data_IF_943467939400
#
_entry.id   IF_943467939400
#
_cell.length_a   1.000
_cell.length_b   1.000
_cell.length_c   1.000
_cell.angle_alpha   90.00
_cell.angle_beta   90.00
_cell.angle_gamma   90.00
#
_symmetry.space_group_name_H-M   'P 1'
#
loop_
_entity.id
_entity.type
_entity.pdbx_description
1 polymer ?
#
# COMPACT_ATOMS: atom_id res chain seq x y z
N UNK A 1 20.96 9.86 0.90
CA UNK A 1 21.63 10.29 -0.21
C UNK A 1 20.86 10.50 -1.21
N UNK A 2 20.79 11.56 -1.98
CA UNK A 2 20.35 11.56 -3.05
C UNK A 2 21.53 11.80 -4.33
N UNK A 3 20.57 10.72 -5.02
CA UNK A 3 21.28 10.18 -6.40
C UNK A 3 21.29 11.26 -7.24
N UNK A 4 21.82 12.52 -7.75
CA UNK A 4 21.79 13.16 -9.08
C UNK A 4 21.83 12.08 -10.24
N UNK A 5 20.36 11.62 -10.83
CA UNK A 5 20.96 11.64 -12.01
C UNK A 5 21.08 12.87 -13.22
N UNK A 6 22.21 11.65 -14.21
CA UNK A 6 22.24 13.23 -14.97
C UNK A 6 21.67 13.23 -16.34
N UNK A 7 20.63 14.44 -16.30
CA UNK A 7 19.79 14.17 -17.54
C UNK A 7 20.04 14.53 -18.93
N UNK A 8 21.14 14.06 -19.21
CA UNK A 8 21.94 14.49 -20.57
C UNK A 8 21.16 14.75 -21.61
N UNK A 9 19.92 15.54 -21.51
CA UNK A 9 19.30 16.23 -22.83
C UNK A 9 18.62 17.61 -22.37
N UNK A 10 19.03 18.17 -21.25
CA UNK A 10 18.56 19.62 -20.91
C UNK A 10 19.58 20.54 -21.33
N UNK A 11 18.80 21.61 -21.77
CA UNK A 11 19.76 22.95 -21.73
C UNK A 11 20.49 23.09 -20.18
N UNK A 12 21.88 23.50 -20.41
CA UNK A 12 22.38 23.82 -19.26
C UNK A 12 21.62 25.10 -18.15
N UNK A 13 21.66 25.31 -16.83
CA UNK A 13 21.02 26.20 -16.42
C UNK A 13 22.29 27.07 -15.56
N UNK A 14 22.24 28.23 -16.99
CA UNK A 14 23.62 28.74 -16.66
C UNK A 14 23.27 29.59 -15.14
N UNK A 15 22.09 30.42 -14.81
CA UNK A 15 22.24 30.86 -13.66
C UNK A 15 21.88 30.07 -12.33
N UNK A 16 21.70 28.71 -12.43
CA UNK A 16 22.10 27.63 -11.42
C UNK A 16 23.50 27.63 -11.36
N UNK A 17 24.26 26.97 -12.37
CA UNK A 17 25.74 27.01 -12.85
C UNK A 17 26.60 28.00 -12.11
N UNK A 18 26.06 29.39 -12.18
CA UNK A 18 26.67 30.45 -11.22
C UNK A 18 25.95 30.76 -10.14
N UNK A 19 25.56 30.33 -9.51
CA UNK A 19 24.22 30.89 -8.43
C UNK A 19 24.15 32.04 -8.57
N UNK A 20 23.12 33.16 -9.81
CA UNK A 20 22.57 33.67 -10.04
C UNK A 20 21.05 33.40 -10.20
N UNK A 21 20.35 34.68 -9.33
CA UNK A 21 18.91 35.10 -9.92
C UNK A 21 18.79 35.23 -11.05
N UNK A 22 17.87 35.00 -11.42
CA UNK A 22 16.56 34.92 -13.18
C UNK A 22 17.18 37.13 -13.62
N UNK A 23 17.01 37.63 -12.12
CA UNK A 23 16.60 39.26 -12.08
C UNK A 23 18.41 39.74 -11.84
N UNK A 24 19.84 39.23 -11.97
CA UNK A 24 21.02 39.63 -11.16
C UNK A 24 21.51 40.51 -12.30
N UNK A 25 22.40 41.45 -11.75
CA UNK A 25 22.36 42.67 -12.86
C UNK A 25 24.02 42.09 -13.09
N UNK A 26 24.31 42.47 -14.52
CA UNK A 26 25.84 42.26 -15.10
C UNK A 26 26.81 42.45 -13.77
N UNK A 27 26.66 43.43 -13.10
CA UNK A 27 27.85 43.46 -12.06
C UNK A 27 27.75 42.25 -11.31
N UNK A 28 26.61 41.87 -10.62
CA UNK A 28 26.60 40.89 -9.51
C UNK A 28 26.83 39.44 -10.40
N UNK A 29 26.53 39.14 -11.54
CA UNK A 29 26.82 38.13 -12.47
C UNK A 29 28.29 38.18 -12.62
N UNK A 30 29.19 38.85 -12.36
CA UNK A 30 30.51 39.29 -12.28
C UNK A 30 31.59 38.60 -11.42
N UNK A 31 30.79 39.75 -9.80
CA UNK A 31 31.16 39.10 -8.88
C UNK A 31 30.82 37.51 -8.57
N UNK A 32 29.92 37.20 -8.75
CA UNK A 32 29.33 35.89 -8.73
C UNK A 32 30.20 34.81 -9.12
N UNK A 33 30.73 35.17 -10.31
CA UNK A 33 31.73 34.44 -11.36
C UNK A 33 33.10 34.46 -11.03
N UNK A 34 33.54 35.48 -10.21
CA UNK A 34 34.89 35.64 -9.71
C UNK A 34 34.86 34.67 -8.51
N UNK A 35 33.69 35.17 -7.51
CA UNK A 35 34.14 34.24 -6.20
C UNK A 35 33.88 32.68 -6.58
N UNK A 36 33.17 32.27 -7.34
CA UNK A 36 33.34 30.57 -8.53
C UNK A 36 33.89 30.41 -8.74
N UNK A 37 34.90 31.22 -9.71
CA UNK A 37 36.13 30.69 -10.45
C UNK A 37 37.24 30.24 -9.23
N UNK A 38 37.09 31.26 -8.01
CA UNK A 38 38.11 31.07 -7.04
C UNK A 38 37.71 29.72 -5.99
N UNK A 39 36.55 29.24 -5.70
CA UNK A 39 35.80 28.06 -5.47
C UNK A 39 36.70 26.69 -6.23
N UNK A 40 36.68 26.72 -7.17
CA UNK A 40 36.12 25.59 -8.31
C UNK A 40 37.27 25.41 -9.04
N UNK A 41 38.83 26.27 -8.96
CA UNK A 41 39.83 26.51 -9.40
C UNK A 41 40.74 25.02 -9.44
N UNK A 42 41.16 24.51 -10.57
CA UNK A 42 42.27 23.54 -11.03
C UNK A 42 43.25 23.18 -9.83
N UNK A 43 43.92 23.98 -9.26
CA UNK A 43 44.59 24.05 -8.27
C UNK A 43 44.52 23.91 -7.36
N UNK A 44 42.97 23.72 -6.72
CA UNK A 44 42.82 23.54 -5.27
C UNK A 44 41.65 22.05 -5.36
N UNK A 45 41.91 21.02 -6.55
CA UNK A 45 41.30 19.98 -6.45
C UNK A 45 40.15 20.32 -6.98
N UNK A 46 39.21 21.09 -8.07
CA UNK A 46 38.18 21.63 -8.60
C UNK A 46 38.48 20.84 -10.31
N UNK A 47 37.13 20.25 -10.72
CA UNK A 47 37.25 19.61 -11.44
C UNK A 47 37.26 20.32 -13.15
N UNK A 48 38.17 20.06 -14.39
CA UNK A 48 38.00 20.84 -15.42
C UNK A 48 37.06 21.27 -15.90
N UNK A 49 36.02 20.49 -15.69
CA UNK A 49 34.35 20.44 -16.04
C UNK A 49 33.28 21.15 -16.11
N UNK A 50 33.50 21.21 -14.05
CA UNK A 50 33.41 22.89 -13.83
C UNK A 50 33.38 24.20 -14.25
N UNK A 51 34.72 23.67 -13.72
CA UNK A 51 35.12 25.57 -14.64
C UNK A 51 34.64 25.58 -16.48
N UNK A 52 34.91 24.58 -16.92
CA UNK A 52 34.06 25.16 -18.21
C UNK A 52 32.89 24.92 -18.39
N UNK A 53 31.85 25.04 -17.55
CA UNK A 53 30.42 24.90 -17.21
C UNK A 53 30.04 26.31 -16.75
N UNK A 54 31.02 26.61 -15.52
CA UNK A 54 31.03 28.03 -15.18
C UNK A 54 31.32 28.80 -16.50
N UNK A 55 32.56 28.82 -17.08
CA UNK A 55 32.88 29.85 -17.85
C UNK A 55 32.03 30.29 -19.09
N UNK A 56 31.50 29.18 -19.18
CA UNK A 56 30.15 28.62 -20.42
C UNK A 56 29.04 29.77 -20.04
N UNK A 57 28.66 29.50 -18.50
CA UNK A 57 27.69 30.42 -18.11
C UNK A 57 27.62 31.46 -17.74
N UNK A 58 29.24 31.81 -17.78
CA UNK A 58 29.50 33.22 -17.61
C UNK A 58 29.61 34.04 -18.79
N UNK A 59 29.93 33.64 -20.04
CA UNK A 59 29.97 33.79 -21.38
C UNK A 59 28.64 34.34 -22.09
N UNK A 60 27.50 33.44 -21.65
CA UNK A 60 26.16 33.76 -21.98
C UNK A 60 25.32 34.72 -21.22
N UNK A 61 25.96 34.53 -19.82
CA UNK A 61 25.43 35.48 -18.98
C UNK A 61 25.35 37.20 -18.80
N UNK A 62 26.63 37.20 -19.33
CA UNK A 62 27.49 38.45 -19.25
C UNK A 62 26.75 39.53 -20.49
N UNK A 63 26.45 38.67 -21.92
CA UNK A 63 26.21 39.69 -22.86
C UNK A 63 24.29 39.53 -22.59
N UNK A 64 24.15 41.17 -22.82
CA UNK A 64 22.92 41.44 -23.08
C UNK A 64 21.92 40.74 -24.10
N UNK A 65 22.67 40.55 -24.80
CA UNK A 65 21.96 39.70 -26.29
C UNK A 65 22.29 38.12 -26.47
N UNK A 66 23.21 37.72 -25.91
CA UNK A 66 23.33 36.29 -25.68
C UNK A 66 22.03 36.03 -24.38
N UNK A 67 21.96 36.70 -23.20
CA UNK A 67 21.22 36.40 -22.42
C UNK A 67 19.96 36.53 -22.82
N UNK A 68 19.42 37.36 -24.14
CA UNK A 68 18.40 37.68 -24.49
C UNK A 68 17.67 36.54 -25.03
N UNK A 69 18.91 35.85 -26.11
CA UNK A 69 18.70 34.51 -26.38
C UNK A 69 18.32 33.40 -25.86
N UNK A 70 19.38 33.39 -25.13
CA UNK A 70 19.17 32.27 -23.96
C UNK A 70 18.29 32.51 -22.85
N UNK A 71 17.39 33.71 -22.33
CA UNK A 71 15.95 33.64 -22.11
C UNK A 71 15.03 33.07 -22.82
N UNK A 72 14.81 33.62 -23.83
CA UNK A 72 14.11 33.09 -24.99
C UNK A 72 13.90 31.85 -25.52
N UNK A 73 14.88 31.09 -25.90
CA UNK A 73 15.06 29.52 -25.68
C UNK A 73 14.25 29.00 -24.62
N UNK A 74 14.95 29.52 -23.53
CA UNK A 74 14.38 28.88 -22.14
C UNK A 74 12.58 29.16 -21.96
N UNK A 75 12.20 30.43 -21.96
CA UNK A 75 10.79 30.60 -22.18
C UNK A 75 9.92 29.38 -22.91
N UNK A 76 10.40 29.38 -24.26
CA UNK A 76 10.00 28.65 -25.53
C UNK A 76 9.27 27.30 -24.73
N UNK A 77 10.99 26.59 -23.95
CA UNK A 77 10.43 25.31 -23.31
C UNK A 77 9.56 25.07 -22.19
N UNK A 78 9.61 26.56 -21.42
CA UNK A 78 8.37 26.29 -20.16
C UNK A 78 6.88 26.80 -20.31
N UNK A 79 6.79 26.89 -21.55
CA UNK A 79 5.39 26.93 -22.23
C UNK A 79 5.07 25.73 -22.59
N UNK A 80 5.82 24.70 -23.13
CA UNK A 80 5.87 23.44 -23.60
C UNK A 80 5.43 22.42 -22.26
N UNK A 81 6.41 22.79 -21.31
CA UNK A 81 6.51 21.83 -20.29
C UNK A 81 5.19 21.86 -19.25
N UNK A 82 4.71 23.24 -19.06
CA UNK A 82 3.71 23.18 -18.04
C UNK A 82 2.41 22.85 -18.49
N UNK A 83 2.04 22.48 -19.72
CA UNK A 83 1.22 21.41 -20.50
C UNK A 83 1.68 20.17 -20.73
N UNK A 84 2.26 19.45 -20.07
CA UNK A 84 1.95 17.96 -20.26
C UNK A 84 1.12 17.84 -19.38
N UNK A 85 0.05 17.71 -19.76
CA UNK A 85 -1.79 16.47 -19.41
C UNK A 85 -0.89 15.60 -19.87
N UNK A 86 -0.52 14.56 -19.44
CA UNK A 86 -0.36 13.48 -19.97
C UNK A 86 -1.03 12.69 -21.91
N UNK A 87 -0.36 12.84 -22.73
CA UNK A 87 -0.54 12.83 -23.89
C UNK A 87 -1.23 11.26 -24.06
N UNK A 88 -2.27 10.74 -23.07
CA UNK A 88 -2.48 9.29 -23.08
C UNK A 88 -4.10 8.95 -22.25
N UNK A 89 -4.95 10.07 -22.58
CA UNK A 89 -6.22 10.57 -22.45
C UNK A 89 -7.28 10.46 -22.75
N UNK A 90 -7.14 10.69 -24.80
CA UNK A 90 -7.65 10.65 -25.74
C UNK A 90 -7.24 9.97 -26.70
N UNK A 91 -8.08 8.88 -26.69
CA UNK A 91 -7.72 7.12 -27.75
C UNK A 91 -7.93 6.24 -27.39
N UNK A 92 -8.35 6.38 -25.95
CA UNK A 92 -9.55 5.10 -25.30
C UNK A 92 -10.66 5.57 -26.10
N UNK A 93 -11.17 5.11 -27.36
CA UNK A 93 -12.28 5.15 -27.98
C UNK A 93 -13.35 4.42 -27.50
N UNK A 94 -14.84 5.20 -27.69
CA UNK A 94 -16.07 4.23 -27.08
C UNK A 94 -15.81 2.73 -26.69
N UNK A 95 -15.36 2.10 -27.56
CA UNK A 95 -15.08 0.25 -27.34
C UNK A 95 -13.85 0.12 -26.04
N UNK A 96 -13.22 1.45 -25.71
CA UNK A 96 -12.52 0.74 -24.57
C UNK A 96 -13.16 0.76 -23.25
N UNK A 97 -13.89 1.80 -23.59
CA UNK A 97 -15.14 2.21 -22.37
C UNK A 97 -16.13 1.26 -22.06
N UNK A 98 -16.38 0.69 -23.58
CA UNK A 98 -17.71 -0.45 -23.29
C UNK A 98 -16.72 -1.29 -23.00
N UNK A 99 -15.40 -2.01 -23.36
CA UNK A 99 -14.47 -3.27 -22.79
C UNK A 99 -14.36 -3.00 -21.16
N UNK A 100 -13.78 -1.98 -20.90
CA UNK A 100 -13.94 -1.71 -19.35
C UNK A 100 -15.47 -2.49 -18.64
N UNK A 101 -16.17 -1.43 -18.91
CA UNK A 101 -17.84 -1.76 -18.67
C UNK A 101 -17.61 -3.30 -18.75
N UNK A 102 -17.60 -4.02 -19.89
CA UNK A 102 -17.85 -5.46 -20.55
C UNK A 102 -17.21 -6.21 -19.48
N UNK A 103 -15.78 -6.02 -19.02
CA UNK A 103 -15.11 -6.89 -18.32
C UNK A 103 -15.34 -6.48 -16.88
N UNK A 104 -15.83 -5.78 -16.62
CA UNK A 104 -16.18 -5.02 -14.92
C UNK A 104 -17.44 -6.32 -14.68
N UNK A 105 -18.68 -5.89 -15.79
CA UNK A 105 -19.56 -7.22 -15.35
C UNK A 105 -19.72 -8.36 -15.58
N UNK A 106 -18.38 -8.75 -16.74
CA UNK A 106 -18.11 -10.61 -16.40
C UNK A 106 -17.17 -10.59 -15.16
N UNK A 107 -16.33 -9.91 -14.73
CA UNK A 107 -15.16 -9.82 -13.43
C UNK A 107 -16.61 -9.81 -12.09
N UNK A 108 -17.52 -9.35 -12.16
CA UNK A 108 -18.65 -8.96 -11.03
C UNK A 108 -19.55 -10.60 -11.11
N UNK A 109 -20.25 -11.05 -12.26
CA UNK A 109 -20.48 -12.01 -12.25
C UNK A 109 -19.69 -13.06 -12.16
N UNK A 110 -18.91 -13.26 -12.80
CA UNK A 110 -17.88 -14.32 -11.93
C UNK A 110 -17.71 -14.46 -10.73
N UNK A 111 -17.69 -13.20 -9.85
CA UNK A 111 -17.77 -13.11 -8.67
C UNK A 111 -19.15 -13.24 -7.99
N UNK A 112 -19.82 -13.30 -8.40
CA UNK A 112 -20.97 -13.28 -7.84
C UNK A 112 -21.61 -14.96 -8.27
N UNK A 113 -21.30 -15.59 -9.15
CA UNK A 113 -21.01 -16.98 -9.30
C UNK A 113 -20.30 -17.50 -8.88
N UNK A 114 -19.08 -17.42 -8.64
CA UNK A 114 -18.24 -17.93 -7.08
C UNK A 114 -18.86 -17.66 -6.60
N UNK A 115 -19.26 -16.52 -5.28
CA UNK A 115 -20.09 -17.10 -4.24
C UNK A 115 -21.37 -17.45 -4.15
N UNK A 116 -21.95 -17.87 -5.22
CA UNK A 116 -22.95 -18.55 -4.79
C UNK A 116 -22.66 -20.12 -5.21
N UNK A 117 -21.57 -20.78 -6.31
CA UNK A 117 -21.33 -21.99 -6.47
C UNK A 117 -20.27 -22.21 -5.04
N UNK A 118 -19.42 -20.86 -4.91
CA UNK A 118 -19.02 -21.28 -3.14
C UNK A 118 -20.10 -21.03 -1.97
N UNK A 119 -21.03 -21.19 -2.23
CA UNK A 119 -22.78 -21.46 -1.22
C UNK A 119 -22.64 -22.95 -0.93
N UNK A 120 -21.72 -22.63 0.58
CA UNK A 120 -21.95 -23.51 1.78
C UNK A 120 -21.99 -25.15 1.44
N UNK A 121 -21.06 -25.17 0.57
CA UNK A 121 -20.56 -26.75 0.47
C UNK A 121 -18.93 -27.37 1.65
N UNK A 122 -18.47 -26.27 1.70
CA UNK A 122 -16.88 -26.20 2.49
C UNK A 122 -17.62 -25.84 4.38
N UNK A 123 -18.75 -25.07 4.13
CA UNK A 123 -19.38 -25.18 5.76
C UNK A 123 -19.56 -26.11 6.29
N UNK A 124 -20.02 -27.37 5.51
CA UNK A 124 -20.89 -28.36 6.15
C UNK A 124 -19.77 -29.06 6.93
N UNK A 125 -18.28 -29.49 6.16
CA UNK A 125 -17.38 -29.94 6.90
C UNK A 125 -16.77 -29.20 8.58
N UNK A 126 -16.85 -27.64 8.37
CA UNK A 126 -16.82 -27.25 9.84
C UNK A 126 -18.09 -27.28 10.66
N UNK A 127 -19.14 -27.66 10.35
CA UNK A 127 -20.30 -27.61 10.92
C UNK A 127 -20.21 -28.99 11.63
N UNK A 128 -19.64 -30.38 10.87
CA UNK A 128 -19.57 -31.66 11.11
C UNK A 128 -18.13 -31.73 12.37
N UNK A 129 -17.33 -30.61 11.99
CA UNK A 129 -16.35 -30.72 12.70
C UNK A 129 -16.44 -29.97 14.21
N UNK A 130 -17.40 -28.79 14.21
CA UNK A 130 -17.86 -28.27 15.62
C UNK A 130 -18.61 -29.09 16.28
N UNK A 131 -19.32 -29.89 15.46
CA UNK A 131 -20.30 -31.12 16.18
C UNK A 131 -19.79 -32.17 17.11
N UNK A 132 -18.67 -32.40 16.09
CA UNK A 132 -17.36 -33.29 16.52
C UNK A 132 -16.87 -32.78 17.52
N UNK A 133 -16.20 -31.91 18.08
CA UNK A 133 -15.79 -30.85 19.16
C UNK A 133 -16.71 -31.00 20.49
N UNK A 134 -17.78 -30.85 20.33
CA UNK A 134 -18.63 -30.63 20.99
C UNK A 134 -19.07 -31.69 22.02
N UNK A 135 -19.19 -33.01 20.93
CA UNK A 135 -19.40 -34.41 21.13
C UNK A 135 -18.06 -34.78 22.06
N UNK A 136 -16.91 -34.59 21.50
CA UNK A 136 -15.94 -35.23 22.31
C UNK A 136 -15.49 -34.69 23.44
N UNK A 137 -15.68 -33.16 23.54
CA UNK A 137 -15.96 -32.64 25.26
C UNK A 137 -17.00 -33.24 26.16
N UNK A 138 -18.44 -33.59 25.68
CA UNK A 138 -19.43 -34.44 26.49
C UNK A 138 -18.53 -35.45 26.87
N UNK A 139 -18.15 -36.17 26.03
CA UNK A 139 -17.94 -37.73 26.18
C UNK A 139 -16.61 -37.43 27.17
N UNK A 140 -15.81 -36.71 27.19
CA UNK A 140 -14.06 -36.61 28.30
C UNK A 140 -15.07 -36.02 29.62
N UNK A 141 -15.64 -34.81 29.56
CA UNK A 141 -16.48 -34.40 30.79
C UNK A 141 -17.55 -35.85 31.64
N UNK A 142 -18.05 -36.27 30.84
CA UNK A 142 -18.83 -37.37 30.99
C UNK A 142 -17.86 -38.41 31.98
N UNK A 143 -16.51 -38.47 31.44
CA UNK A 143 -15.70 -39.73 31.44
C UNK A 143 -14.66 -39.19 32.88
N UNK A 144 -14.39 -38.42 33.12
CA UNK A 144 -13.66 -37.55 34.25
C UNK A 144 -14.83 -37.55 35.31
N UNK A 145 -16.22 -37.59 35.00
CA UNK A 145 -17.68 -37.17 36.55
C UNK A 145 -17.29 -39.14 36.59
N UNK A 146 -17.18 -40.00 35.98
CA UNK A 146 -17.70 -41.28 36.11
C UNK A 146 -16.19 -41.87 36.84
N UNK A 147 -15.02 -41.79 36.03
CA UNK A 147 -13.53 -42.39 36.95
C UNK A 147 -13.61 -41.64 38.61
N UNK A 148 -14.04 -40.45 38.80
CA UNK A 148 -14.02 -39.43 40.07
C UNK A 148 -15.02 -40.29 40.89
N UNK A 149 -16.33 -40.77 40.33
CA UNK A 149 -17.45 -41.39 41.15
C UNK A 149 -17.06 -43.05 41.14
N UNK A 150 -15.92 -43.65 40.53
CA UNK A 150 -15.46 -45.28 40.67
C UNK A 150 -14.36 -44.97 41.80
N UNK A 151 -13.72 -43.91 42.14
CA UNK A 151 -12.66 -43.77 43.58
C UNK A 151 -13.57 -43.11 44.47
N UNK A 152 -14.82 -43.41 44.73
CA UNK A 152 -15.38 -42.94 45.98
C UNK A 152 -15.74 -44.28 46.90
N UNK A 153 -15.56 -44.68 48.19
CA UNK A 153 -15.60 -45.80 48.52
C UNK A 153 -16.75 -45.91 48.79
N UNK A 154 -17.41 -48.03 49.18
CA UNK A 154 -18.49 -48.12 48.77
C UNK A 154 -19.40 -48.06 49.48
N UNK A 155 -19.25 -46.61 50.78
CA UNK A 155 -20.00 -46.92 51.98
C UNK A 155 -20.87 -45.30 52.10
N UNK A 156 -20.48 -44.47 51.18
CA UNK A 156 -20.95 -43.32 51.01
C UNK A 156 -22.19 -42.82 50.61
N UNK A 157 -23.21 -41.80 50.78
CA UNK A 157 -24.65 -41.57 50.58
C UNK A 157 -24.82 -40.68 49.72
N UNK A 158 -24.10 -40.45 48.93
CA UNK A 158 -23.41 -39.52 47.78
C UNK A 158 -24.33 -40.82 46.60
N UNK A 159 -24.22 -41.77 46.95
CA UNK A 159 -25.12 -42.69 46.16
C UNK A 159 -26.29 -42.50 45.36
N UNK A 160 -27.09 -42.30 46.63
CA UNK A 160 -28.39 -41.23 45.87
C UNK A 160 -28.45 -40.10 45.14
N UNK A 161 -27.17 -39.42 45.29
CA UNK A 161 -26.88 -38.31 44.17
C UNK A 161 -26.81 -38.69 42.40
N UNK A 162 -26.39 -40.17 42.39
CA UNK A 162 -25.72 -40.51 41.16
C UNK A 162 -27.06 -40.25 40.33
N UNK A 163 -28.10 -40.49 40.13
CA UNK A 163 -29.02 -40.18 39.41
C UNK A 163 -29.41 -38.66 38.55
N UNK A 164 -29.55 -37.61 40.49
CA UNK A 164 -29.51 -36.58 40.11
C UNK A 164 -28.51 -35.90 39.23
N UNK A 165 -27.19 -36.27 39.51
CA UNK A 165 -26.18 -35.14 38.92
C UNK A 165 -25.91 -35.64 37.22
N UNK A 166 -26.10 -36.96 37.01
CA UNK A 166 -26.35 -37.49 35.41
C UNK A 166 -27.74 -36.64 35.15
N UNK A 167 -28.84 -36.65 35.51
CA UNK A 167 -30.09 -35.82 35.50
C UNK A 167 -29.47 -34.80 34.52
N UNK A 168 -28.93 -33.86 35.70
CA UNK A 168 -28.65 -32.47 36.01
C UNK A 168 -27.26 -32.05 34.62
N UNK A 169 -26.60 -33.19 34.74
CA UNK A 169 -25.29 -32.70 33.48
C UNK A 169 -26.28 -32.92 32.36
N UNK A 170 -27.14 -33.94 31.89
CA UNK A 170 -27.33 -33.98 30.57
C UNK A 170 -29.34 -32.80 30.36
N UNK A 171 -29.22 -32.71 31.50
CA UNK A 171 -30.73 -31.38 31.06
C UNK A 171 -29.63 -29.94 30.56
N UNK A 172 -28.35 -29.83 31.62
CA UNK A 172 -27.53 -28.35 31.08
C UNK A 172 -26.84 -28.98 29.67
N UNK A 173 -26.50 -29.61 28.85
CA UNK A 173 -25.98 -30.39 27.65
C UNK A 173 -27.41 -30.12 26.83
N UNK A 174 -28.83 -30.45 26.66
CA UNK A 174 -29.90 -30.56 26.59
C UNK A 174 -30.34 -28.92 25.89
N UNK A 175 -29.99 -28.43 27.84
CA UNK A 175 -30.80 -26.58 27.38
C UNK A 175 -29.63 -25.83 26.92
N UNK A 176 -28.28 -25.92 27.03
CA UNK A 176 -27.44 -25.66 25.76
C UNK A 176 -27.75 -25.68 24.38
N UNK A 177 -27.99 -26.89 24.25
CA UNK A 177 -28.04 -27.11 22.77
C UNK A 177 -29.52 -26.68 22.36
N UNK A 178 -30.05 -26.76 23.00
CA UNK A 178 -31.94 -25.94 22.70
C UNK A 178 -31.95 -24.77 22.65
N UNK A 179 -31.44 -23.72 23.83
CA UNK A 179 -31.35 -22.21 23.66
C UNK A 179 -30.55 -21.89 22.52
N UNK A 180 -29.29 -22.52 21.88
CA UNK A 180 -28.57 -22.73 21.03
C UNK A 180 -29.61 -22.27 19.94
N UNK A 181 -30.05 -23.28 19.62
CA UNK A 181 -31.33 -23.49 18.49
C UNK A 181 -32.67 -22.88 18.44
N UNK A 182 -33.22 -22.20 19.59
CA UNK A 182 -34.01 -21.31 19.55
C UNK A 182 -33.63 -19.68 19.09
N UNK A 183 -31.88 -19.63 19.54
CA UNK A 183 -31.38 -18.70 19.06
C UNK A 183 -31.38 -18.11 17.45
N UNK A 184 -30.91 -19.66 17.01
CA UNK A 184 -31.12 -19.43 15.64
C UNK A 184 -32.28 -19.63 14.89
N UNK A 185 -33.53 -19.87 15.22
CA UNK A 185 -34.67 -20.12 14.96
C UNK A 185 -35.66 -18.54 15.09
N UNK A 186 -35.18 -18.06 15.71
CA UNK A 186 -35.38 -16.39 16.11
C UNK A 186 -34.66 -15.33 15.53
N UNK A 187 -34.01 -15.44 14.91
CA UNK A 187 -33.44 -14.94 14.25
C UNK A 187 -33.78 -15.15 12.68
#
# INVERSE_FOLDING_TARGET
MLQCEPNLNRVPDYYAILGASEDASPREIERLYKRQAHQRHPDRGGAEEDMKALNQAYSVLRDENARKQYDATRRGRTTTAAVRSAPAAREVGFYGQLLSALMCLVLGLLLLLLVHFNGLWFLWPLSILAAGVILFGVMIAHSAMTNVRESLSLGHPGRRFRALQEVVFWLIVAGGGYGVYLILTTV
#
